data_IF_785439721799
#
_entry.id   IF_785439721799
#
_cell.length_a   1.000
_cell.length_b   1.000
_cell.length_c   1.000
_cell.angle_alpha   90.00
_cell.angle_beta   90.00
_cell.angle_gamma   90.00
#
_symmetry.space_group_name_H-M   'P 1'
#
loop_
_entity.id
_entity.type
_entity.pdbx_description
1 polymer ?
#
# COMPACT_ATOMS: atom_id res chain seq x y z
N UNK A 1 -51.87 -71.54 17.46
CA UNK A 1 -52.24 -70.56 16.41
C UNK A 1 -51.28 -69.58 15.89
N UNK A 2 -50.87 -69.47 14.84
CA UNK A 2 -49.51 -69.04 14.29
C UNK A 2 -47.92 -68.88 14.44
N UNK A 3 -47.46 -69.74 13.30
CA UNK A 3 -46.08 -68.66 12.99
C UNK A 3 -46.25 -68.41 11.58
N UNK A 4 -45.62 -67.79 10.94
CA UNK A 4 -44.18 -67.45 11.26
C UNK A 4 -44.21 -66.03 10.86
N UNK A 5 -43.41 -65.19 10.50
CA UNK A 5 -42.07 -64.70 9.86
C UNK A 5 -41.13 -63.42 10.02
N UNK A 6 -40.39 -64.16 10.59
CA UNK A 6 -38.92 -63.07 10.96
C UNK A 6 -38.51 -62.79 9.99
N UNK A 7 -38.44 -61.06 9.67
CA UNK A 7 -37.86 -60.48 8.73
C UNK A 7 -36.33 -60.01 9.15
N UNK A 8 -35.37 -60.57 8.90
CA UNK A 8 -33.87 -60.55 9.39
C UNK A 8 -33.82 -59.01 8.11
N UNK A 9 -32.74 -57.99 8.61
CA UNK A 9 -32.67 -56.61 8.14
C UNK A 9 -31.99 -56.90 6.79
N UNK A 10 -32.61 -56.11 5.76
CA UNK A 10 -32.36 -56.53 4.43
C UNK A 10 -30.36 -55.80 4.62
N UNK A 11 -29.90 -56.90 3.44
CA UNK A 11 -28.70 -56.86 3.05
C UNK A 11 -28.21 -55.34 2.44
N UNK A 12 -29.58 -55.38 1.86
CA UNK A 12 -28.96 -53.73 1.07
C UNK A 12 -29.19 -52.60 1.32
N UNK A 13 -29.86 -52.31 2.38
CA UNK A 13 -29.19 -51.14 3.38
C UNK A 13 -28.22 -51.09 3.88
N UNK A 14 -27.39 -52.07 4.08
CA UNK A 14 -25.97 -52.23 4.61
C UNK A 14 -24.94 -51.67 3.45
N UNK A 15 -25.03 -51.96 1.79
CA UNK A 15 -24.44 -51.90 0.84
C UNK A 15 -24.61 -50.91 0.40
N UNK A 16 -26.04 -49.54 0.69
CA UNK A 16 -25.97 -48.28 0.05
C UNK A 16 -25.29 -46.93 1.18
N UNK A 17 -25.13 -47.61 2.69
CA UNK A 17 -24.61 -47.43 3.60
C UNK A 17 -23.36 -46.69 3.25
N UNK A 18 -22.54 -48.17 2.84
CA UNK A 18 -20.97 -48.21 2.32
C UNK A 18 -20.60 -47.43 1.37
N UNK A 19 -21.29 -46.90 0.26
CA UNK A 19 -21.28 -46.73 -1.09
C UNK A 19 -21.44 -44.71 -0.68
N UNK A 20 -22.08 -44.43 0.56
CA UNK A 20 -22.23 -43.70 0.88
C UNK A 20 -20.89 -42.41 1.52
N UNK A 21 -20.43 -43.21 2.64
CA UNK A 21 -19.06 -42.78 3.40
C UNK A 21 -18.03 -42.71 2.06
N UNK A 22 -17.76 -43.30 0.84
CA UNK A 22 -16.95 -43.41 -0.37
C UNK A 22 -17.02 -42.14 -0.85
N UNK A 23 -18.05 -41.37 -0.68
CA UNK A 23 -18.67 -40.08 -2.06
C UNK A 23 -18.51 -38.80 -1.03
N UNK A 24 -18.10 -38.74 0.63
CA UNK A 24 -17.57 -37.89 1.41
C UNK A 24 -16.46 -37.44 0.74
N UNK A 25 -16.25 -36.45 -0.31
CA UNK A 25 -14.61 -35.45 -0.58
C UNK A 25 -13.85 -35.74 0.68
N UNK A 26 -12.91 -36.31 0.79
CA UNK A 26 -11.83 -35.70 1.55
C UNK A 26 -11.97 -34.16 1.13
N UNK A 27 -12.33 -33.57 1.86
CA UNK A 27 -12.00 -31.81 1.35
C UNK A 27 -11.16 -31.47 2.46
N UNK A 28 -9.89 -31.47 1.67
CA UNK A 28 -8.53 -31.08 2.58
C UNK A 28 -9.24 -29.79 2.49
N UNK A 29 -9.19 -29.40 3.69
CA UNK A 29 -9.80 -28.02 4.28
C UNK A 29 -8.27 -27.87 4.39
N UNK A 30 -8.16 -26.44 3.11
CA UNK A 30 -6.96 -25.59 3.36
C UNK A 30 -7.21 -25.26 4.47
N UNK A 31 -6.89 -25.32 5.49
CA UNK A 31 -6.82 -24.56 6.96
C UNK A 31 -5.86 -23.41 6.79
N UNK A 32 -6.46 -22.51 5.90
CA UNK A 32 -5.52 -20.62 5.90
C UNK A 32 -5.76 -20.73 7.27
N UNK A 33 -4.75 -20.21 7.65
CA UNK A 33 -4.98 -18.95 8.94
C UNK A 33 -5.81 -17.94 9.06
N UNK A 34 -6.10 -17.84 9.53
CA UNK A 34 -7.79 -16.66 9.77
C UNK A 34 -6.72 -14.89 9.48
N UNK A 35 -7.76 -13.97 9.04
CA UNK A 35 -7.24 -12.62 8.79
C UNK A 35 -6.14 -11.80 9.32
N UNK A 36 -6.30 -12.44 11.17
CA UNK A 36 -5.33 -11.79 11.70
C UNK A 36 -3.99 -12.59 12.45
N UNK A 37 -3.84 -13.47 11.65
CA UNK A 37 -2.94 -14.93 12.06
C UNK A 37 -1.90 -15.25 10.41
N UNK A 38 -0.28 -14.94 10.45
CA UNK A 38 0.39 -15.57 9.85
C UNK A 38 0.89 -16.66 9.98
N UNK A 39 1.28 -17.68 8.91
CA UNK A 39 1.65 -19.06 8.84
C UNK A 39 3.35 -18.87 9.17
N UNK A 40 3.58 -19.79 10.20
CA UNK A 40 4.74 -20.51 10.64
C UNK A 40 4.83 -22.49 10.69
N UNK A 41 5.69 -22.63 9.38
CA UNK A 41 5.27 -23.73 9.11
C UNK A 41 3.89 -24.83 9.11
N UNK A 42 3.45 -25.22 9.67
CA UNK A 42 2.39 -25.97 10.42
C UNK A 42 1.23 -25.43 11.25
N UNK A 43 1.67 -24.35 11.89
CA UNK A 43 1.23 -23.35 12.80
C UNK A 43 0.59 -22.24 12.38
N UNK A 44 -0.99 -21.55 13.11
CA UNK A 44 -1.04 -20.46 12.58
C UNK A 44 -0.83 -19.46 14.06
N UNK A 45 0.10 -18.25 13.68
CA UNK A 45 -0.22 -17.48 14.92
C UNK A 45 -0.40 -16.57 14.54
N UNK A 46 -1.09 -15.35 16.06
CA UNK A 46 -1.35 -14.50 15.92
C UNK A 46 -0.18 -13.09 15.04
N UNK A 47 -0.91 -12.30 14.51
CA UNK A 47 -0.13 -11.44 13.97
C UNK A 47 0.77 -10.21 14.86
N UNK A 48 1.59 -9.42 14.93
CA UNK A 48 1.92 -8.17 15.54
C UNK A 48 0.72 -7.04 14.76
N UNK A 49 0.60 -6.37 15.76
CA UNK A 49 -0.14 -4.78 14.80
C UNK A 49 1.15 -4.02 14.24
N UNK A 50 0.35 -3.02 13.62
CA UNK A 50 1.36 -1.73 12.78
C UNK A 50 1.98 -1.31 13.87
N UNK A 51 3.56 -0.54 13.43
CA UNK A 51 4.54 -0.69 14.43
C UNK A 51 5.23 -1.67 15.60
N UNK A 52 4.89 -2.63 14.79
CA UNK A 52 5.21 -3.83 15.97
C UNK A 52 5.90 -4.84 14.68
N UNK A 53 7.06 -5.76 15.12
CA UNK A 53 7.28 -7.31 14.44
C UNK A 53 7.23 -7.96 15.52
N UNK A 54 7.71 -9.49 14.90
CA UNK A 54 7.92 -10.34 15.74
C UNK A 54 9.55 -10.50 16.36
N UNK A 55 9.37 -10.37 17.57
CA UNK A 55 10.63 -10.67 17.98
C UNK A 55 10.53 -12.05 18.42
N UNK A 56 9.71 -13.09 18.82
CA UNK A 56 9.51 -14.66 19.16
C UNK A 56 8.20 -14.96 18.33
N UNK A 57 8.26 -16.23 17.75
CA UNK A 57 7.31 -16.68 17.07
C UNK A 57 6.45 -17.31 18.29
N UNK A 58 5.23 -17.47 17.92
CA UNK A 58 4.41 -18.30 18.79
C UNK A 58 4.55 -19.68 18.70
N UNK A 59 4.00 -20.57 19.67
CA UNK A 59 4.36 -22.48 19.79
C UNK A 59 3.31 -22.56 20.46
N UNK A 60 3.13 -23.70 20.66
CA UNK A 60 1.53 -24.41 20.68
C UNK A 60 1.14 -23.49 22.60
N UNK A 61 1.96 -23.85 22.63
CA UNK A 61 1.97 -22.75 24.28
C UNK A 61 1.84 -21.42 24.57
N UNK A 62 2.40 -21.27 23.21
CA UNK A 62 2.71 -19.25 23.78
C UNK A 62 2.14 -19.01 22.50
N UNK A 63 1.92 -17.44 22.83
CA UNK A 63 1.43 -16.48 21.52
C UNK A 63 2.50 -15.83 21.25
N UNK A 64 2.70 -15.05 19.62
CA UNK A 64 3.82 -14.30 19.38
C UNK A 64 3.76 -13.24 20.15
N UNK A 65 5.21 -13.10 20.35
CA UNK A 65 6.17 -11.53 21.28
C UNK A 65 6.51 -10.74 19.78
N UNK A 66 5.14 -9.32 19.87
CA UNK A 66 5.85 -8.45 19.28
C UNK A 66 6.44 -7.36 20.02
N UNK A 67 7.57 -6.44 19.42
CA UNK A 67 8.58 -5.54 19.64
C UNK A 67 8.23 -4.38 18.59
N UNK A 68 8.59 -2.91 19.21
CA UNK A 68 7.96 -2.11 18.48
C UNK A 68 9.15 -1.89 17.34
N UNK A 69 8.77 -1.26 16.19
CA UNK A 69 9.97 -0.54 15.33
C UNK A 69 10.79 0.18 15.58
N UNK A 70 11.57 0.73 15.47
CA UNK A 70 12.62 1.77 16.03
C UNK A 70 13.78 2.32 14.89
N UNK A 71 14.06 3.77 15.11
CA UNK A 71 14.98 3.93 14.33
C UNK A 71 13.73 4.23 13.13
N UNK A 72 14.48 4.46 11.79
CA UNK A 72 14.01 4.99 10.55
C UNK A 72 13.14 3.31 9.93
N UNK A 73 12.51 2.96 10.83
CA UNK A 73 11.58 2.10 10.13
C UNK A 73 10.23 1.98 10.67
N UNK A 74 9.55 1.51 9.84
CA UNK A 74 8.05 1.15 10.07
C UNK A 74 7.38 -0.34 9.69
N UNK A 75 6.08 -0.86 9.59
CA UNK A 75 4.82 -1.36 9.46
C UNK A 75 3.41 -1.01 9.55
N UNK A 76 3.22 -0.70 8.37
CA UNK A 76 1.94 0.15 8.55
C UNK A 76 0.51 -0.95 8.57
N UNK A 77 0.81 -2.18 8.55
CA UNK A 77 -0.65 -3.35 8.51
C UNK A 77 0.15 -4.38 9.39
N UNK A 78 -1.06 -5.24 10.31
CA UNK A 78 -1.09 -6.65 10.88
C UNK A 78 0.21 -7.27 10.03
N UNK A 79 1.26 -8.17 10.59
CA UNK A 79 2.33 -8.55 10.26
C UNK A 79 3.15 -10.13 10.97
N UNK A 80 3.31 -10.78 10.49
CA UNK A 80 4.23 -11.57 10.63
C UNK A 80 5.82 -11.49 10.97
N UNK A 81 5.97 -10.53 10.49
CA UNK A 81 7.50 -10.02 9.88
C UNK A 81 8.55 -10.10 10.98
N UNK A 82 9.41 -10.24 10.99
CA UNK A 82 10.62 -10.53 11.99
C UNK A 82 11.72 -9.20 11.82
N UNK A 83 11.21 -8.22 10.83
CA UNK A 83 12.12 -7.28 10.83
C UNK A 83 10.87 -6.09 10.05
N UNK A 84 11.28 -4.80 11.01
CA UNK A 84 10.48 -3.35 9.89
C UNK A 84 11.25 -3.51 8.85
N UNK A 85 10.28 -2.46 8.23
CA UNK A 85 11.20 -2.19 6.50
C UNK A 85 11.43 -0.31 6.85
N UNK A 86 12.41 -0.21 5.80
CA UNK A 86 12.70 1.10 5.74
C UNK A 86 11.90 2.42 5.29
N UNK A 87 12.03 3.32 6.15
CA UNK A 87 11.18 4.64 5.84
C UNK A 87 11.70 4.96 4.53
N UNK A 88 11.03 5.49 3.44
CA UNK A 88 10.99 6.10 2.94
C UNK A 88 12.18 7.65 2.72
N UNK A 89 13.13 7.54 2.35
CA UNK A 89 14.35 8.57 2.52
C UNK A 89 13.66 9.69 1.67
N UNK A 90 13.00 11.34 1.99
CA UNK A 90 12.70 12.28 1.04
C UNK A 90 14.35 12.80 0.81
N UNK A 91 14.83 12.99 -0.38
CA UNK A 91 15.57 14.01 -0.87
C UNK A 91 15.62 15.70 -0.37
N UNK A 92 16.17 15.93 0.89
CA UNK A 92 15.86 16.78 1.76
C UNK A 92 16.20 18.17 1.40
N UNK A 93 16.14 18.03 0.10
CA UNK A 93 16.33 19.82 -0.45
C UNK A 93 14.97 20.24 -0.45
N UNK A 94 15.29 22.11 -0.65
CA UNK A 94 14.66 23.23 -0.24
C UNK A 94 13.25 22.91 -0.60
N UNK A 95 13.28 21.80 -2.26
CA UNK A 95 11.87 22.07 -3.22
C UNK A 95 11.09 20.84 -2.35
N UNK A 96 11.08 20.01 -1.59
CA UNK A 96 10.42 18.89 -0.79
C UNK A 96 9.65 18.84 0.69
N UNK A 97 8.61 18.42 0.80
CA UNK A 97 8.05 18.27 1.99
C UNK A 97 7.70 16.81 2.21
N UNK A 98 8.12 16.54 3.62
CA UNK A 98 8.04 15.20 4.13
C UNK A 98 6.98 15.05 5.13
N UNK A 99 6.60 14.33 5.11
CA UNK A 99 5.27 13.77 6.90
C UNK A 99 6.78 12.71 7.78
N UNK A 100 5.98 12.84 8.54
CA UNK A 100 7.20 11.78 9.73
C UNK A 100 7.09 10.85 9.44
N UNK A 101 7.86 9.97 9.86
CA UNK A 101 7.88 8.47 9.59
C UNK A 101 8.05 8.09 11.04
N UNK A 102 6.92 7.06 11.13
CA UNK A 102 6.26 6.45 13.22
C UNK A 102 6.44 5.12 12.54
N UNK A 103 6.57 4.24 13.73
CA UNK A 103 6.46 2.94 13.32
C UNK A 103 5.53 2.54 12.61
N UNK A 104 4.43 3.20 12.87
CA UNK A 104 2.77 2.75 12.14
C UNK A 104 2.79 2.90 10.78
N UNK A 105 3.62 4.11 10.51
CA UNK A 105 3.77 4.41 8.88
C UNK A 105 4.39 5.04 8.06
N UNK A 106 4.91 4.77 7.10
CA UNK A 106 5.89 5.27 6.34
C UNK A 106 6.27 6.91 6.00
N UNK A 107 7.41 7.66 5.82
CA UNK A 107 7.23 8.52 5.64
C UNK A 107 6.85 9.16 3.92
N UNK A 108 5.67 10.28 3.86
CA UNK A 108 5.50 10.32 2.30
C UNK A 108 6.29 11.72 2.23
N UNK A 109 6.51 11.66 0.75
CA UNK A 109 7.39 12.63 0.60
C UNK A 109 6.17 13.18 -0.89
N UNK A 110 6.83 14.95 -1.21
CA UNK A 110 5.74 15.49 -1.50
C UNK A 110 6.51 17.19 -2.48
N UNK A 111 6.26 17.31 -3.64
CA UNK A 111 6.55 18.43 -3.71
C UNK A 111 6.02 19.80 -3.31
N UNK A 112 6.99 20.85 -2.72
CA UNK A 112 5.92 22.13 -2.17
C UNK A 112 5.83 23.23 -3.66
N UNK A 113 4.38 24.12 -2.74
CA UNK A 113 4.13 24.45 -3.83
C UNK A 113 5.21 25.35 -4.63
N UNK A 114 4.94 25.83 -6.28
CA UNK A 114 6.06 26.49 -6.74
C UNK A 114 7.12 25.60 -7.22
N UNK A 115 6.83 24.15 -7.13
CA UNK A 115 7.52 22.77 -7.01
C UNK A 115 7.05 21.74 -8.11
N UNK A 116 7.64 21.26 -9.05
CA UNK A 116 7.10 19.68 -9.62
C UNK A 116 8.11 18.79 -9.47
N UNK A 117 7.53 17.76 -9.56
CA UNK A 117 7.76 16.30 -9.34
C UNK A 117 8.97 15.61 -10.43
N UNK A 118 9.80 15.41 -10.01
CA UNK A 118 10.89 14.63 -11.10
C UNK A 118 11.53 13.41 -10.82
N UNK A 119 10.93 13.08 -9.35
CA UNK A 119 11.09 11.57 -8.86
C UNK A 119 10.09 11.10 -7.85
N UNK A 120 8.52 10.55 -9.11
CA UNK A 120 7.40 10.49 -8.56
C UNK A 120 7.67 8.78 -8.46
N UNK A 121 7.04 8.53 -6.97
CA UNK A 121 6.76 7.21 -6.58
C UNK A 121 4.95 6.94 -6.11
N UNK A 122 4.71 5.46 -6.40
CA UNK A 122 2.94 5.53 -5.32
C UNK A 122 3.21 6.20 -4.27
N UNK A 123 2.27 6.91 -4.43
CA UNK A 123 1.74 7.96 -3.50
C UNK A 123 2.72 8.85 -2.83
N UNK A 124 3.62 9.69 -3.71
CA UNK A 124 4.07 10.90 -3.52
C UNK A 124 5.76 11.07 -4.25
N UNK A 125 6.03 11.88 -4.06
CA UNK A 125 7.44 12.07 -4.35
C UNK A 125 8.67 12.23 -4.08
N UNK A 126 9.84 11.72 -4.45
CA UNK A 126 11.28 12.00 -3.52
C UNK A 126 12.01 13.04 -4.33
N UNK A 127 11.52 13.61 -5.20
CA UNK A 127 12.57 14.96 -5.18
C UNK A 127 11.66 15.33 -6.19
N UNK A 128 11.66 16.81 -6.32
CA UNK A 128 10.70 18.20 -6.47
C UNK A 128 12.39 19.10 -7.21
N UNK A 129 11.74 19.85 -7.99
CA UNK A 129 12.37 20.93 -8.49
C UNK A 129 11.36 22.13 -8.61
N UNK A 130 11.86 23.93 -8.57
CA UNK A 130 11.23 24.66 -8.94
C UNK A 130 10.60 25.06 -10.06
N UNK A 131 9.67 25.56 -10.35
CA UNK A 131 8.94 25.93 -11.48
C UNK A 131 9.86 26.80 -12.58
N UNK A 132 9.91 27.00 -13.73
CA UNK A 132 10.26 28.00 -14.40
C UNK A 132 9.80 29.26 -14.66
N UNK A 133 10.92 30.41 -13.78
CA UNK A 133 9.64 31.55 -13.66
C UNK A 133 10.45 32.06 -14.99
N UNK A 134 9.27 32.84 -15.84
CA UNK A 134 9.28 33.19 -16.95
C UNK A 134 10.08 34.67 -16.69
N UNK A 135 11.04 34.94 -17.87
CA UNK A 135 11.36 36.28 -17.85
C UNK A 135 10.50 37.52 -18.44
N UNK A 136 10.87 39.03 -18.22
CA UNK A 136 10.12 40.02 -18.96
C UNK A 136 10.33 39.92 -20.74
N UNK A 137 8.95 40.13 -21.46
CA UNK A 137 9.38 39.82 -22.63
C UNK A 137 8.51 38.25 -22.86
N UNK A 138 8.16 37.52 -22.17
CA UNK A 138 7.68 36.23 -22.10
C UNK A 138 5.97 35.96 -21.33
N UNK A 139 5.64 35.19 -22.06
CA UNK A 139 4.12 35.24 -21.12
C UNK A 139 4.27 33.94 -20.76
N UNK A 140 3.38 33.24 -19.73
CA UNK A 140 2.88 31.56 -19.12
C UNK A 140 2.27 31.27 -20.11
N UNK A 141 2.49 30.35 -21.05
CA UNK A 141 1.58 29.33 -21.40
C UNK A 141 0.72 28.01 -21.53
N UNK A 142 1.93 27.76 -20.36
CA UNK A 142 1.06 26.71 -19.93
C UNK A 142 1.98 26.98 -18.10
N UNK A 143 0.91 26.70 -17.16
CA UNK A 143 1.30 27.21 -15.74
C UNK A 143 1.88 25.44 -15.03
N UNK A 144 2.71 25.82 -14.55
CA UNK A 144 3.12 24.83 -13.96
C UNK A 144 1.96 23.39 -12.60
N UNK A 145 2.19 22.74 -12.76
CA UNK A 145 1.41 21.53 -11.69
C UNK A 145 2.25 21.17 -10.96
N UNK A 146 2.29 20.57 -10.26
CA UNK A 146 2.52 19.17 -9.33
C UNK A 146 3.61 18.21 -9.92
N UNK A 147 3.34 18.12 -11.23
CA UNK A 147 4.32 17.24 -12.03
C UNK A 147 4.89 18.09 -13.22
N UNK A 148 4.55 18.90 -13.79
CA UNK A 148 5.05 19.20 -14.81
C UNK A 148 5.29 20.92 -14.57
N UNK A 149 6.76 21.44 -15.34
CA UNK A 149 7.09 22.53 -15.33
C UNK A 149 6.36 23.65 -16.10
N UNK A 150 6.14 24.66 -15.89
CA UNK A 150 6.05 26.09 -16.49
C UNK A 150 6.77 26.13 -17.58
N UNK A 151 5.48 26.05 -18.72
CA UNK A 151 6.10 26.57 -20.06
C UNK A 151 6.04 28.17 -20.39
N UNK A 152 7.16 28.87 -20.73
CA UNK A 152 7.10 30.06 -21.07
C UNK A 152 6.94 30.13 -22.52
N UNK A 153 6.37 31.39 -23.59
CA UNK A 153 6.46 31.94 -24.84
C UNK A 153 6.81 33.08 -24.59
N UNK A 154 7.46 33.80 -25.78
CA UNK A 154 7.91 34.98 -25.97
C UNK A 154 6.83 35.80 -26.54
N UNK A 155 6.63 37.20 -26.22
CA UNK A 155 5.49 37.64 -26.62
C UNK A 155 5.58 38.47 -28.31
N UNK A 156 4.31 38.55 -29.02
CA UNK A 156 3.94 38.98 -30.16
C UNK A 156 4.84 40.63 -30.65
N UNK A 157 4.87 40.52 -30.87
CA UNK A 157 5.43 42.49 -31.44
C UNK A 157 4.37 43.30 -31.08
N UNK A 158 5.00 44.26 -30.63
CA UNK A 158 3.99 45.53 -29.87
C UNK A 158 3.13 45.45 -28.71
N UNK A 159 3.53 43.79 -28.12
CA UNK A 159 3.12 43.94 -26.96
C UNK A 159 4.01 43.12 -25.97
N UNK A 160 4.02 43.22 -24.51
CA UNK A 160 4.95 42.98 -23.36
C UNK A 160 3.91 41.92 -22.07
N UNK A 161 4.91 41.81 -21.47
CA UNK A 161 4.40 40.89 -20.00
C UNK A 161 6.07 40.75 -19.37
N UNK A 162 5.54 40.92 -18.09
CA UNK A 162 6.36 41.24 -16.65
C UNK A 162 6.93 39.47 -16.56
N UNK A 163 6.40 38.58 -17.23
CA UNK A 163 6.66 36.83 -16.66
C UNK A 163 5.79 36.01 -15.96
N UNK A 164 4.97 37.43 -15.52
CA UNK A 164 4.24 36.52 -13.95
C UNK A 164 2.78 36.37 -15.28
N UNK A 165 2.83 37.12 -16.15
CA UNK A 165 0.89 36.80 -17.00
C UNK A 165 0.76 35.70 -18.02
N UNK A 166 -0.31 35.17 -17.69
CA UNK A 166 -0.54 34.00 -18.72
C UNK A 166 -0.87 34.43 -20.27
N UNK A 167 -0.78 35.77 -20.45
CA UNK A 167 -1.15 36.73 -21.43
C UNK A 167 -0.36 37.99 -21.84
N UNK A 168 0.23 38.29 -23.24
CA UNK A 168 0.41 39.95 -23.04
C UNK A 168 -0.15 40.38 -23.28
N UNK A 169 0.37 42.02 -22.49
CA UNK A 169 -0.32 43.42 -22.90
C UNK A 169 -0.07 43.89 -24.03
N UNK A 170 -0.74 44.62 -25.29
CA UNK A 170 -0.66 45.50 -25.87
C UNK A 170 0.34 46.51 -25.99
N UNK A 171 1.01 47.51 -25.74
CA UNK A 171 1.49 48.51 -25.81
C UNK A 171 0.34 49.80 -25.96
N UNK A 172 0.15 50.62 -25.38
CA UNK A 172 -0.36 51.70 -25.41
C UNK A 172 0.04 52.63 -26.22
N UNK A 173 -0.36 52.96 -27.67
CA UNK A 173 0.06 54.28 -28.18
C UNK A 173 0.45 55.43 -27.58
#
# INVERSE_FOLDING_TARGET
CFLPDNLGPNLWFFSFIMVSVFLLPLSCVCKGCKAAEYKIGPECCPMCAPGFHVYKHCTEQTSTSCVPCTGSTFTDKPNGVTKCGPCTLCDHGEDTSASECKPSSDAVCGALEGNYCIDPYEGGCRAAKEHTTCKPGHFIKHPGTDSTDTVCEICPERSFSNGSSISCTPHTE
#
